data_IF_653386529286
#
_entry.id   IF_653386529286
#
_cell.length_a   1.000
_cell.length_b   1.000
_cell.length_c   1.000
_cell.angle_alpha   90.00
_cell.angle_beta   90.00
_cell.angle_gamma   90.00
#
_symmetry.space_group_name_H-M   'P 1'
#
loop_
_entity.id
_entity.type
_entity.pdbx_description
1 polymer ?
#
# COMPACT_ATOMS: atom_id res chain seq x y z
N UNK A 1 -15.30 -2.26 0.49
CA UNK A 1 -14.96 -0.84 0.70
C UNK A 1 -14.74 -0.24 1.51
N UNK A 2 -14.13 0.00 2.31
CA UNK A 2 -13.93 0.88 3.51
C UNK A 2 -14.24 2.45 3.08
N UNK A 3 -14.85 3.14 4.26
CA UNK A 3 -14.93 4.48 4.44
C UNK A 3 -14.47 4.99 5.76
N UNK A 4 -13.37 5.81 5.78
CA UNK A 4 -12.60 6.11 7.16
C UNK A 4 -12.82 7.25 7.82
N UNK A 5 -13.04 8.07 8.64
CA UNK A 5 -13.47 9.06 9.14
C UNK A 5 -12.61 9.96 8.83
N UNK A 6 -12.46 11.05 7.98
CA UNK A 6 -11.19 11.89 6.97
C UNK A 6 -10.67 13.21 8.52
N UNK A 7 -9.85 12.83 8.36
CA UNK A 7 -8.77 14.22 8.79
C UNK A 7 -7.96 14.94 8.57
N UNK A 8 -8.00 16.00 8.37
CA UNK A 8 -6.73 16.80 7.51
C UNK A 8 -5.44 16.80 8.01
N UNK A 9 -5.55 16.08 9.39
CA UNK A 9 -4.11 16.17 10.11
C UNK A 9 -3.32 14.60 10.13
N UNK A 10 -4.46 13.64 9.25
CA UNK A 10 -3.91 12.42 8.43
C UNK A 10 -2.81 13.03 7.22
N UNK A 11 -3.26 13.99 6.99
CA UNK A 11 -2.20 14.49 5.58
C UNK A 11 -1.02 14.81 5.92
N UNK A 12 -0.82 15.43 7.51
CA UNK A 12 0.45 16.29 7.63
C UNK A 12 1.84 15.96 7.40
N UNK A 13 2.59 16.53 6.44
CA UNK A 13 3.66 16.26 5.89
C UNK A 13 3.78 15.58 4.58
N UNK A 14 2.51 15.38 3.81
CA UNK A 14 2.46 14.88 2.35
C UNK A 14 1.87 16.53 1.44
N UNK A 15 2.15 16.28 0.10
CA UNK A 15 1.80 17.25 -0.52
C UNK A 15 -0.19 17.53 -0.72
N UNK A 16 -0.34 18.94 -0.87
CA UNK A 16 -1.76 19.10 -1.51
C UNK A 16 -1.87 18.03 -2.95
N UNK A 17 -2.68 16.99 -2.60
CA UNK A 17 -3.26 16.28 -3.63
C UNK A 17 -4.70 16.53 -3.62
N UNK A 18 -4.89 16.06 -5.10
CA UNK A 18 -6.50 16.61 -5.73
C UNK A 18 -7.12 15.26 -5.31
N UNK A 19 -8.38 15.13 -4.68
CA UNK A 19 -9.67 14.14 -4.38
C UNK A 19 -9.56 13.11 -5.48
N UNK A 20 -8.77 11.77 -4.79
CA UNK A 20 -8.54 10.64 -5.37
C UNK A 20 -8.93 9.17 -4.66
N UNK A 21 -8.29 8.42 -5.57
CA UNK A 21 -7.99 7.19 -4.64
C UNK A 21 -7.09 7.05 -3.90
N UNK A 22 -7.17 6.48 -3.07
CA UNK A 22 -5.80 6.28 -2.34
C UNK A 22 -5.19 4.63 -2.15
N UNK A 23 -6.00 4.30 -2.03
CA UNK A 23 -5.27 2.58 -2.40
C UNK A 23 -6.46 1.74 -3.25
N UNK A 24 -5.65 0.92 -3.58
CA UNK A 24 -6.66 -0.30 -3.91
C UNK A 24 -6.42 -1.79 -2.96
N UNK A 25 -7.33 -2.06 -2.46
CA UNK A 25 -6.85 -3.68 -1.52
C UNK A 25 -7.75 -4.72 -2.32
N UNK A 26 -7.27 -6.31 -2.10
CA UNK A 26 -7.63 -7.04 -2.59
C UNK A 26 -7.40 -8.38 -1.48
N UNK A 27 -7.44 -9.83 -1.31
CA UNK A 27 -7.73 -10.79 -0.33
C UNK A 27 -6.68 -11.79 -1.30
N UNK A 28 -5.98 -12.28 -1.00
CA UNK A 28 -5.15 -13.78 -1.34
C UNK A 28 -5.22 -14.80 -0.41
N UNK A 29 -5.53 -16.09 -0.53
CA UNK A 29 -5.73 -17.45 0.01
C UNK A 29 -4.65 -17.63 1.31
N UNK A 30 -3.27 -17.26 1.20
CA UNK A 30 -2.43 -17.03 2.19
C UNK A 30 -1.06 -16.21 1.86
N UNK A 31 -0.99 -15.17 2.92
CA UNK A 31 -0.03 -13.98 2.67
C UNK A 31 1.41 -14.39 2.13
N UNK A 32 1.84 -15.91 2.78
CA UNK A 32 3.33 -15.70 2.79
C UNK A 32 3.68 -16.29 1.55
N UNK A 33 2.74 -17.27 0.95
CA UNK A 33 2.84 -17.73 -0.82
C UNK A 33 2.69 -16.63 -1.63
N UNK A 34 1.99 -15.69 -1.34
CA UNK A 34 1.85 -14.34 -1.77
C UNK A 34 3.49 -13.20 -1.53
N UNK A 35 4.03 -13.00 -0.49
CA UNK A 35 5.32 -12.82 -0.57
C UNK A 35 6.14 -13.61 -1.53
N UNK A 36 6.27 -14.96 -1.67
CA UNK A 36 6.76 -15.66 -1.98
C UNK A 36 7.05 -15.34 -3.28
N UNK A 37 5.72 -15.32 -4.21
CA UNK A 37 5.22 -14.81 -5.47
C UNK A 37 6.06 -13.32 -6.37
N UNK A 38 5.65 -12.34 -4.44
CA UNK A 38 6.62 -10.87 -4.85
C UNK A 38 7.87 -10.64 -5.10
N UNK A 39 8.36 -11.41 -4.30
CA UNK A 39 9.98 -12.06 -4.22
C UNK A 39 10.34 -12.16 -5.86
N UNK A 40 9.64 -13.53 -6.34
CA UNK A 40 10.39 -14.08 -7.20
C UNK A 40 9.82 -13.26 -8.98
N UNK A 41 8.72 -12.41 -8.61
CA UNK A 41 8.62 -11.14 -9.98
C UNK A 41 9.62 -10.15 -9.65
N UNK A 42 9.69 -9.85 -8.83
CA UNK A 42 10.79 -8.86 -8.47
C UNK A 42 12.44 -9.48 -9.02
N UNK A 43 12.67 -10.46 -8.58
CA UNK A 43 14.12 -11.42 -8.84
C UNK A 43 13.98 -11.38 -10.56
N UNK A 44 12.94 -11.92 -11.26
CA UNK A 44 12.82 -12.30 -12.93
C UNK A 44 12.49 -10.91 -13.18
N UNK A 45 12.34 -9.68 -12.77
CA UNK A 45 12.12 -8.34 -13.58
C UNK A 45 11.73 -7.04 -12.54
N UNK A 46 13.38 -6.54 -11.92
CA UNK A 46 13.07 -5.58 -11.12
C UNK A 46 12.41 -4.21 -11.80
N UNK A 47 12.16 -4.39 -12.84
CA UNK A 47 10.92 -3.09 -13.41
C UNK A 47 9.47 -3.38 -12.81
N UNK A 48 9.41 -4.84 -12.36
CA UNK A 48 7.97 -5.26 -11.84
C UNK A 48 8.34 -5.42 -10.21
N UNK A 49 9.27 -4.88 -9.47
CA UNK A 49 9.53 -4.82 -8.19
C UNK A 49 8.52 -4.26 -7.24
N UNK A 50 7.95 -4.02 -6.47
CA UNK A 50 7.57 -3.21 -5.63
C UNK A 50 8.34 -2.49 -5.13
N UNK A 51 7.83 -0.82 -5.18
CA UNK A 51 8.66 0.64 -5.00
C UNK A 51 8.56 0.37 -3.57
N UNK A 52 9.54 1.12 -2.88
CA UNK A 52 9.70 1.54 -1.00
C UNK A 52 8.62 2.49 -0.89
N UNK A 53 7.61 2.37 0.22
CA UNK A 53 6.90 3.43 0.30
C UNK A 53 7.43 4.56 1.12
N UNK A 54 8.50 4.27 1.80
CA UNK A 54 8.38 4.76 2.95
C UNK A 54 10.18 5.40 2.77
N UNK A 55 10.55 5.77 1.70
CA UNK A 55 11.59 6.87 0.85
C UNK A 55 12.27 7.91 1.99
N UNK A 56 11.12 8.78 1.83
CA UNK A 56 11.27 10.30 2.49
C UNK A 56 9.98 10.26 3.42
N UNK A 57 10.26 11.28 4.25
CA UNK A 57 9.01 12.06 5.40
C UNK A 57 7.62 11.87 4.84
N UNK A 58 7.24 11.30 3.78
CA UNK A 58 5.80 12.39 2.97
C UNK A 58 5.38 10.49 2.90
N UNK A 59 6.35 9.71 2.09
CA UNK A 59 6.24 8.31 1.94
C UNK A 59 5.75 7.23 3.63
N UNK A 60 6.66 8.29 4.29
CA UNK A 60 6.26 7.63 6.02
C UNK A 60 4.91 8.07 5.92
N UNK A 61 4.35 9.04 5.83
CA UNK A 61 3.56 9.82 6.60
C UNK A 61 1.89 8.69 5.53
N UNK A 62 2.67 8.68 4.49
CA UNK A 62 1.26 8.26 3.43
C UNK A 62 1.24 6.68 3.91
N UNK A 63 2.50 5.97 3.90
CA UNK A 63 2.25 4.54 5.10
C UNK A 63 1.70 4.49 6.18
N UNK A 64 1.47 5.69 7.04
CA UNK A 64 1.06 5.50 8.34
C UNK A 64 -0.36 5.37 8.00
N UNK A 65 -0.94 6.15 6.81
CA UNK A 65 -2.82 6.70 6.75
C UNK A 65 -2.81 5.37 6.32
N UNK A 66 -2.21 4.32 4.99
CA UNK A 66 -2.58 3.33 4.55
C UNK A 66 -2.62 2.60 5.90
N UNK A 67 -1.82 2.18 6.77
CA UNK A 67 -2.30 1.43 7.88
C UNK A 67 -2.91 1.52 8.57
N UNK A 68 -3.83 3.00 8.50
CA UNK A 68 -5.15 2.73 9.08
C UNK A 68 -6.47 2.20 8.62
N UNK A 69 -6.17 1.10 7.05
CA UNK A 69 -7.39 0.65 6.69
C UNK A 69 -7.71 -0.43 7.56
N UNK A 70 -8.75 -0.59 7.76
CA UNK A 70 -9.09 -1.92 8.81
C UNK A 70 -9.26 -3.02 7.93
N UNK A 71 -8.60 -3.13 6.51
CA UNK A 71 -9.28 -4.16 5.61
C UNK A 71 -7.96 -4.98 5.29
N UNK A 72 -7.17 -4.25 5.33
CA UNK A 72 -5.61 -5.59 4.95
C UNK A 72 -4.65 -5.11 5.98
N UNK A 73 -3.53 -5.91 5.99
CA UNK A 73 -2.53 -6.78 6.92
C UNK A 73 -1.34 -6.15 6.33
N UNK A 74 -0.85 -6.73 5.03
CA UNK A 74 0.10 -5.78 4.29
C UNK A 74 0.08 -4.87 3.23
N UNK A 75 0.78 -3.84 3.32
CA UNK A 75 1.14 -2.86 2.91
C UNK A 75 2.20 -2.56 1.68
N UNK A 76 1.88 -2.47 0.22
CA UNK A 76 3.04 -2.71 -0.13
C UNK A 76 2.84 -1.22 -1.42
N UNK A 77 3.90 -0.94 -2.46
CA UNK A 77 3.58 -0.09 -3.90
C UNK A 77 3.75 -1.05 -4.78
N UNK A 78 2.90 -0.41 -5.91
CA UNK A 78 2.99 -1.46 -7.10
C UNK A 78 4.95 -0.39 -8.13
N UNK A 79 5.35 -1.37 -8.85
CA UNK A 79 6.24 -0.32 -9.85
C UNK A 79 5.79 1.01 -10.08
N UNK A 80 4.68 1.31 -10.25
CA UNK A 80 4.67 3.22 -10.25
C UNK A 80 4.15 3.58 -8.80
N UNK A 81 4.20 3.21 -8.45
CA UNK A 81 3.51 4.10 -6.71
C UNK A 81 2.51 3.77 -6.30
N UNK A 82 1.50 2.93 -6.94
CA UNK A 82 0.33 2.75 -6.59
C UNK A 82 -0.10 1.93 -5.27
N UNK A 83 -0.44 2.51 -3.89
CA UNK A 83 -0.58 1.69 -2.91
C UNK A 83 -1.61 0.48 -2.72
N UNK A 84 -1.00 -0.43 -2.29
CA UNK A 84 -1.64 -1.56 -2.29
C UNK A 84 -1.91 -2.39 -0.94
N UNK A 85 -2.95 -2.42 -0.70
CA UNK A 85 -3.50 -3.43 0.64
C UNK A 85 -3.70 -5.10 0.47
N UNK A 86 -3.10 -5.53 1.58
CA UNK A 86 -3.32 -7.00 0.83
C UNK A 86 -4.04 -7.91 2.11
N UNK A 87 -5.01 -8.55 2.12
CA UNK A 87 -5.92 -9.46 3.13
C UNK A 87 -5.62 -10.88 2.84
N UNK A 88 -5.70 -12.23 3.95
CA UNK A 88 -5.79 -12.93 3.78
C UNK A 88 -7.52 -13.42 3.77
N UNK A 89 -7.80 -14.43 2.98
CA UNK A 89 -9.13 -14.63 2.77
C UNK A 89 -9.06 -15.52 4.73
N UNK A 90 -10.62 -15.31 4.55
CA UNK A 90 -11.19 -15.74 6.11
C UNK A 90 -12.39 -17.02 5.68
#
# INVERSE_FOLDING_TARGET
>A
MAIVLWKISSFNGAGIEQPAMDHIGFRVPEVDGFKAHLDKVAKANICLAPKPIDFDSEGAARLALLRKCPLGHLQLADPDGTLIDVEADH
#
